data_IF_217640364025
#
_entry.id   IF_217640364025
#
_cell.length_a   1.000
_cell.length_b   1.000
_cell.length_c   1.000
_cell.angle_alpha   90.00
_cell.angle_beta   90.00
_cell.angle_gamma   90.00
#
_symmetry.space_group_name_H-M   'P 1'
#
loop_
_entity.id
_entity.type
_entity.pdbx_description
1 polymer ?
#
# COMPACT_ATOMS: atom_id res chain seq x y z
N UNK A 1 -2.44 -37.65 -19.65
CA UNK A 1 -2.43 -36.18 -19.99
C UNK A 1 -3.16 -35.47 -19.21
N UNK A 2 -4.22 -35.75 -19.33
CA UNK A 2 -5.04 -35.21 -18.63
C UNK A 2 -4.92 -34.23 -16.68
N UNK A 3 -3.81 -35.19 -16.00
CA UNK A 3 -3.99 -35.01 -15.02
C UNK A 3 -2.60 -33.84 -15.28
N UNK A 4 -1.73 -33.86 -16.39
CA UNK A 4 -0.46 -32.98 -16.29
C UNK A 4 -1.13 -31.64 -16.90
N UNK A 5 -2.17 -31.74 -17.90
CA UNK A 5 -2.89 -30.55 -18.39
C UNK A 5 -3.62 -30.08 -16.71
N UNK A 6 -4.02 -30.69 -16.12
CA UNK A 6 -4.66 -29.93 -15.14
C UNK A 6 -3.85 -28.95 -13.81
N UNK A 7 -2.92 -30.04 -13.41
CA UNK A 7 -2.00 -29.42 -12.67
C UNK A 7 -1.18 -28.30 -13.53
N UNK A 8 -0.59 -28.10 -15.00
CA UNK A 8 -0.03 -27.10 -15.10
C UNK A 8 -1.06 -25.60 -15.30
N UNK A 9 -2.39 -25.83 -15.18
CA UNK A 9 -3.69 -25.21 -15.55
C UNK A 9 -3.39 -24.38 -14.22
N UNK A 10 -3.58 -25.91 -13.12
CA UNK A 10 -3.92 -24.74 -11.62
C UNK A 10 -2.37 -23.95 -11.46
N UNK A 11 -1.29 -24.85 -11.77
CA UNK A 11 0.22 -23.77 -11.28
C UNK A 11 0.00 -22.71 -12.15
N UNK A 12 -0.18 -22.81 -13.31
CA UNK A 12 -0.56 -20.91 -14.09
C UNK A 12 -1.47 -20.11 -13.33
N UNK A 13 -2.61 -20.45 -12.58
CA UNK A 13 -3.93 -19.80 -12.08
C UNK A 13 -3.39 -19.18 -10.84
N UNK A 14 -2.48 -19.66 -10.09
CA UNK A 14 -1.67 -20.06 -8.93
C UNK A 14 -0.54 -18.69 -8.71
N UNK A 15 -0.02 -18.91 -10.07
CA UNK A 15 0.74 -17.75 -10.68
C UNK A 15 0.24 -16.34 -10.78
N UNK A 16 -0.75 -16.43 -11.71
CA UNK A 16 -1.85 -14.76 -12.00
C UNK A 16 -2.07 -14.56 -10.72
N UNK A 17 -3.00 -15.12 -9.95
CA UNK A 17 -3.50 -14.88 -8.67
C UNK A 17 -2.05 -14.22 -7.56
N UNK A 18 -0.79 -15.05 -7.26
CA UNK A 18 0.11 -14.40 -6.77
C UNK A 18 0.92 -13.14 -7.26
N UNK A 19 0.63 -13.01 -8.37
CA UNK A 19 0.95 -11.71 -8.96
C UNK A 19 0.21 -10.38 -9.17
N UNK A 20 -1.21 -10.65 -9.37
CA UNK A 20 -2.35 -9.93 -9.31
C UNK A 20 -2.20 -9.06 -7.52
N UNK A 21 -2.33 -10.65 -6.64
CA UNK A 21 -2.37 -10.03 -5.28
C UNK A 21 -1.01 -9.00 -5.20
N UNK A 22 -0.21 -9.15 -5.56
CA UNK A 22 1.15 -8.20 -5.23
C UNK A 22 0.90 -6.83 -4.69
N UNK A 23 0.09 -6.14 -5.69
CA UNK A 23 -0.49 -4.86 -5.60
C UNK A 23 -1.25 -4.19 -4.65
N UNK A 24 -2.25 -5.71 -4.01
CA UNK A 24 -3.24 -5.28 -3.06
C UNK A 24 -2.54 -5.42 -1.87
N UNK A 25 -1.25 -6.84 -1.92
CA UNK A 25 -1.04 -7.23 -0.19
C UNK A 25 0.28 -5.82 0.17
N UNK A 26 1.18 -5.14 -1.07
CA UNK A 26 1.75 -4.05 -1.21
C UNK A 26 1.26 -2.90 -0.75
N UNK A 27 0.46 -2.56 -0.85
CA UNK A 27 -0.80 -1.65 -0.73
C UNK A 27 -0.16 -0.82 -2.11
N UNK A 28 0.52 -0.74 -3.49
CA UNK A 28 0.65 -0.24 -4.08
C UNK A 28 -0.46 1.26 -4.64
N UNK A 29 0.05 2.30 -4.46
CA UNK A 29 -0.85 3.40 -5.36
C UNK A 29 -0.68 4.33 -5.69
N UNK A 30 -1.41 4.49 -7.22
CA UNK A 30 -0.81 5.40 -8.22
C UNK A 30 -2.16 6.61 -7.77
N UNK A 31 -1.00 7.69 -8.00
CA UNK A 31 -1.68 9.17 -7.60
C UNK A 31 -1.80 9.95 -9.07
N UNK A 32 -2.72 10.38 -9.50
CA UNK A 32 -3.08 10.91 -10.93
C UNK A 32 -2.81 11.97 -10.98
N UNK A 33 -2.57 12.72 -12.24
CA UNK A 33 -1.82 14.10 -12.10
C UNK A 33 -2.94 15.21 -11.62
N UNK A 34 -4.76 14.55 -11.51
CA UNK A 34 -5.43 16.09 -11.09
C UNK A 34 -5.89 15.19 -9.54
N UNK A 35 -4.90 14.66 -8.95
CA UNK A 35 -4.89 13.53 -7.33
C UNK A 35 -3.83 14.57 -6.64
N UNK A 36 -3.93 14.31 -5.03
CA UNK A 36 -3.25 14.86 -3.74
C UNK A 36 -3.36 13.98 -2.93
N UNK A 37 -2.10 13.00 -2.78
CA UNK A 37 -1.91 12.08 -1.78
C UNK A 37 -1.95 12.35 -0.21
N UNK A 38 -2.55 11.83 0.60
CA UNK A 38 -2.36 12.04 1.87
C UNK A 38 -2.30 11.19 2.66
N UNK A 39 -0.78 10.58 3.48
CA UNK A 39 -0.21 9.48 4.28
C UNK A 39 -1.01 9.34 5.07
N UNK A 40 -0.94 7.98 5.76
CA UNK A 40 -1.47 7.97 6.84
C UNK A 40 -0.36 6.88 7.56
N UNK A 41 0.38 7.27 8.63
CA UNK A 41 1.44 7.21 8.95
C UNK A 41 0.15 6.05 10.69
N UNK A 42 0.92 4.70 10.55
CA UNK A 42 0.15 3.83 11.36
C UNK A 42 0.71 3.55 12.49
N UNK A 43 2.15 3.57 12.72
CA UNK A 43 2.96 2.85 13.85
C UNK A 43 4.22 3.45 13.38
N UNK A 44 4.62 3.84 14.87
CA UNK A 44 5.98 4.48 14.83
C UNK A 44 6.91 3.62 15.76
N UNK A 45 8.06 2.73 15.64
CA UNK A 45 8.73 2.12 16.57
C UNK A 45 9.56 2.82 17.29
N UNK A 46 9.77 4.19 17.19
CA UNK A 46 10.23 4.91 18.80
C UNK A 46 9.44 5.58 19.58
N UNK A 47 8.30 5.12 19.74
CA UNK A 47 7.23 5.55 20.52
C UNK A 47 6.49 6.76 20.27
N UNK A 48 6.79 7.48 19.21
CA UNK A 48 5.90 8.84 19.18
C UNK A 48 4.90 8.88 19.15
N UNK A 49 4.03 10.04 19.44
CA UNK A 49 2.26 9.72 19.18
C UNK A 49 2.27 10.99 18.92
N UNK A 50 0.90 11.39 18.38
CA UNK A 50 0.35 12.73 18.09
C UNK A 50 0.29 13.29 19.35
N UNK A 51 0.43 14.72 19.32
CA UNK A 51 -0.08 14.90 20.83
C UNK A 51 -1.55 15.55 20.87
N UNK A 52 -2.05 15.26 21.95
CA UNK A 52 -3.44 15.95 22.53
C UNK A 52 -3.80 16.28 21.91
N UNK A 53 -5.00 16.67 21.37
CA UNK A 53 -5.77 17.91 20.43
C UNK A 53 -5.13 18.26 19.07
N UNK A 54 -4.22 17.61 18.85
CA UNK A 54 -3.87 17.77 17.00
C UNK A 54 -4.23 16.49 16.21
N UNK A 55 -4.41 16.97 14.75
CA UNK A 55 -5.67 15.93 14.25
C UNK A 55 -4.44 15.63 12.85
N UNK A 56 -3.36 16.56 12.79
CA UNK A 56 -2.47 16.66 11.48
C UNK A 56 -1.16 16.24 12.30
N UNK A 57 -0.37 15.05 11.52
CA UNK A 57 0.91 14.93 11.95
C UNK A 57 1.97 15.83 11.15
N UNK A 58 2.66 16.48 11.71
CA UNK A 58 3.90 17.76 11.46
C UNK A 58 5.46 17.02 11.40
N UNK A 59 5.44 16.27 12.31
CA UNK A 59 6.91 16.15 12.67
C UNK A 59 7.43 14.39 12.71
N UNK A 60 6.67 13.89 11.62
CA UNK A 60 6.77 12.09 11.58
C UNK A 60 5.81 11.77 12.28
N UNK A 61 5.24 11.94 13.24
CA UNK A 61 4.56 11.35 14.23
C UNK A 61 3.67 10.35 13.54
N UNK A 62 2.94 9.07 14.46
CA UNK A 62 1.62 8.83 13.76
C UNK A 62 0.06 9.46 13.84
N UNK A 63 -0.19 9.45 12.61
CA UNK A 63 -1.30 10.35 11.96
C UNK A 63 -1.47 9.93 10.48
N UNK A 64 -2.72 11.56 10.67
CA UNK A 64 -2.67 12.15 8.61
C UNK A 64 -1.54 12.96 8.57
N UNK A 65 -0.72 12.62 7.60
CA UNK A 65 0.84 13.54 7.23
C UNK A 65 0.41 14.94 6.86
N UNK A 66 0.71 16.13 7.19
CA UNK A 66 0.76 17.42 6.72
C UNK A 66 1.28 16.99 5.10
N UNK A 67 2.36 16.42 4.89
CA UNK A 67 3.07 16.49 3.46
C UNK A 67 2.31 15.38 2.42
N UNK A 68 1.79 16.21 1.71
CA UNK A 68 1.34 15.45 0.30
C UNK A 68 2.32 14.66 -0.65
N UNK A 69 1.64 13.88 -1.09
CA UNK A 69 2.28 13.24 -2.19
C UNK A 69 1.99 13.47 -3.48
N UNK A 70 2.86 13.73 -4.09
CA UNK A 70 2.75 14.40 -6.14
C UNK A 70 1.96 13.13 -6.45
N UNK A 71 1.45 13.38 -8.01
CA UNK A 71 0.87 12.37 -8.44
C UNK A 71 2.31 11.74 -9.16
N UNK A 72 2.20 9.94 -8.89
CA UNK A 72 2.92 8.93 -9.54
C UNK A 72 2.68 8.18 -8.47
N UNK A 73 3.52 6.75 -9.01
CA UNK A 73 3.68 5.42 -8.11
C UNK A 73 4.18 5.29 -6.35
N UNK A 74 3.55 4.78 -5.76
CA UNK A 74 3.94 4.89 -4.33
C UNK A 74 3.43 3.62 -3.96
N UNK A 75 4.59 3.10 -2.71
CA UNK A 75 4.13 1.94 -1.69
C UNK A 75 4.35 2.86 -0.49
#
# INVERSE_FOLDING_TARGET
MELLIGLAVALGVLLLLFFAGWSVIFGMVIIGENEVGVGTKRFDVTGKKLPPGKQIALDNEPGFQADTLAPGLYF
#
